data_IF_154502852228
#
_entry.id   IF_154502852228
#
_cell.length_a   1.000
_cell.length_b   1.000
_cell.length_c   1.000
_cell.angle_alpha   90.00
_cell.angle_beta   90.00
_cell.angle_gamma   90.00
#
_symmetry.space_group_name_H-M   'P 1'
#
loop_
_entity.id
_entity.type
_entity.pdbx_description
1 polymer ?
#
# COMPACT_ATOMS: atom_id res chain seq x y z
N UNK A 1 -16.37 -25.66 -40.60
CA UNK A 1 -16.78 -25.18 -39.33
C UNK A 1 -16.53 -26.33 -37.99
N UNK A 2 -16.95 -26.23 -37.34
CA UNK A 2 -16.25 -25.36 -36.44
C UNK A 2 -14.89 -25.89 -35.09
N UNK A 3 -14.24 -24.99 -34.68
CA UNK A 3 -12.99 -25.24 -33.80
C UNK A 3 -13.86 -25.26 -32.34
N UNK A 4 -13.20 -26.54 -31.98
CA UNK A 4 -13.39 -26.56 -30.59
C UNK A 4 -12.85 -25.29 -29.70
N UNK A 5 -14.03 -25.16 -28.55
CA UNK A 5 -13.28 -23.83 -27.50
C UNK A 5 -12.62 -23.78 -26.77
N UNK A 6 -11.15 -24.69 -26.58
CA UNK A 6 -10.49 -25.07 -25.32
C UNK A 6 -9.16 -24.93 -25.70
N UNK A 7 -8.39 -24.49 -26.65
CA UNK A 7 -7.05 -24.42 -26.60
C UNK A 7 -6.64 -23.11 -27.25
N UNK A 8 -7.73 -22.19 -26.82
CA UNK A 8 -6.69 -20.37 -27.06
C UNK A 8 -6.58 -19.90 -25.93
N UNK A 9 -6.30 -20.56 -25.03
CA UNK A 9 -5.82 -19.98 -23.67
C UNK A 9 -4.37 -20.16 -23.05
N UNK A 10 -3.29 -20.59 -24.04
CA UNK A 10 -2.43 -20.76 -23.87
C UNK A 10 -1.48 -19.74 -24.74
N UNK A 11 -1.15 -18.43 -24.97
CA UNK A 11 -0.83 -17.67 -25.09
C UNK A 11 -0.38 -16.23 -24.46
N UNK A 12 0.78 -15.81 -24.09
CA UNK A 12 1.10 -15.08 -23.50
C UNK A 12 0.94 -13.81 -22.61
N UNK A 13 1.63 -14.46 -21.60
CA UNK A 13 2.51 -13.40 -20.47
C UNK A 13 3.93 -13.52 -20.39
N UNK A 14 4.16 -12.86 -21.60
CA UNK A 14 5.88 -12.27 -21.66
C UNK A 14 6.18 -11.09 -21.63
N UNK A 15 6.80 -10.59 -20.20
CA UNK A 15 7.57 -9.64 -20.45
C UNK A 15 6.78 -8.49 -19.23
N UNK A 16 7.73 -9.05 -17.95
CA UNK A 16 7.62 -7.16 -16.86
C UNK A 16 8.92 -7.94 -16.27
N UNK A 17 9.98 -7.93 -16.72
CA UNK A 17 11.11 -7.41 -15.66
C UNK A 17 10.98 -5.91 -15.07
N UNK A 18 10.26 -5.72 -13.83
CA UNK A 18 10.37 -4.14 -12.83
C UNK A 18 11.68 -4.71 -11.95
N UNK A 19 12.96 -4.34 -12.46
CA UNK A 19 14.10 -3.63 -11.76
C UNK A 19 13.01 -2.78 -10.87
N UNK A 20 12.77 -2.70 -9.90
CA UNK A 20 13.60 -1.71 -8.17
C UNK A 20 13.06 -2.29 -7.16
N UNK A 21 13.84 -2.06 -6.19
CA UNK A 21 14.02 -1.81 -5.03
C UNK A 21 13.94 -2.92 -3.85
N UNK A 22 15.42 -3.11 -3.15
CA UNK A 22 15.27 -3.64 -2.14
C UNK A 22 14.75 -2.84 -0.93
N UNK A 23 13.76 -2.14 -0.57
CA UNK A 23 13.06 -1.61 0.67
C UNK A 23 12.00 -2.26 0.88
N UNK A 24 11.83 -3.20 0.88
CA UNK A 24 10.27 -4.46 1.67
C UNK A 24 11.01 -4.62 3.01
N UNK A 25 11.11 -3.85 4.12
CA UNK A 25 11.30 -3.98 5.18
C UNK A 25 9.47 -5.01 5.43
N UNK A 26 9.82 -6.05 5.47
CA UNK A 26 8.27 -6.83 6.22
C UNK A 26 7.66 -6.36 7.05
N UNK A 27 8.14 -5.68 7.97
CA UNK A 27 7.20 -5.02 8.93
C UNK A 27 6.40 -3.97 8.64
N UNK A 28 6.35 -2.90 7.50
CA UNK A 28 6.15 -2.14 7.20
C UNK A 28 4.73 -2.34 6.44
N UNK A 29 4.72 -3.72 5.48
CA UNK A 29 3.04 -4.18 5.24
C UNK A 29 2.24 -4.42 6.51
N UNK A 30 2.83 -4.95 7.30
CA UNK A 30 2.37 -5.63 8.54
C UNK A 30 2.16 -4.02 9.45
N UNK A 31 2.55 -3.48 9.44
CA UNK A 31 2.06 -2.05 10.10
C UNK A 31 0.98 -1.70 9.86
N UNK A 32 1.38 -1.22 8.26
CA UNK A 32 0.46 -1.05 7.08
C UNK A 32 -1.43 -1.66 7.17
N UNK A 33 -1.46 -2.70 7.44
CA UNK A 33 -2.71 -3.67 7.79
C UNK A 33 -2.99 -3.74 8.81
N UNK A 34 -2.27 -3.05 10.53
CA UNK A 34 -2.76 -3.29 11.73
C UNK A 34 -3.46 -1.96 11.66
N UNK A 35 -2.87 -1.08 10.88
CA UNK A 35 -3.66 0.78 10.67
C UNK A 35 -4.64 0.67 10.41
N UNK A 36 -5.08 0.06 9.50
CA UNK A 36 -6.38 0.04 8.59
C UNK A 36 -7.44 -0.91 9.43
N UNK A 37 -6.96 -2.09 10.20
CA UNK A 37 -8.33 -2.27 10.86
C UNK A 37 -8.71 -1.83 12.16
N UNK A 38 -7.36 -1.13 12.89
CA UNK A 38 -7.76 0.11 13.90
C UNK A 38 -8.88 0.93 12.95
N UNK A 39 -8.50 1.97 11.94
CA UNK A 39 -9.23 2.73 11.13
C UNK A 39 -10.74 2.27 11.03
N UNK A 40 -11.00 1.08 10.56
CA UNK A 40 -12.16 0.37 10.55
C UNK A 40 -12.88 -0.09 11.92
N UNK A 41 -11.86 -0.39 12.79
CA UNK A 41 -12.84 -0.84 14.21
C UNK A 41 -13.42 0.54 14.54
N UNK A 42 -12.73 1.62 14.61
CA UNK A 42 -12.71 3.24 14.87
C UNK A 42 -14.38 4.21 14.63
N UNK A 43 -14.13 3.71 13.19
CA UNK A 43 -15.12 4.36 12.47
C UNK A 43 -16.26 3.94 11.36
N UNK A 44 -16.32 2.73 11.79
CA UNK A 44 -16.92 1.74 10.52
C UNK A 44 -16.59 1.68 9.29
N UNK A 45 -16.01 2.06 8.92
CA UNK A 45 -15.19 2.79 8.01
C UNK A 45 -13.89 2.65 7.05
N UNK A 46 -13.64 2.05 5.91
CA UNK A 46 -12.45 1.70 5.66
C UNK A 46 -11.64 2.48 5.01
N UNK A 47 -10.51 2.80 5.87
CA UNK A 47 -9.89 3.80 5.07
C UNK A 47 -9.80 3.86 3.81
N UNK A 48 -9.54 5.74 3.67
CA UNK A 48 -9.42 6.20 2.09
C UNK A 48 -8.25 7.18 2.05
N UNK A 49 -7.74 7.53 1.29
CA UNK A 49 -6.94 8.17 0.81
C UNK A 49 -7.24 9.81 0.56
N UNK A 50 -6.95 10.71 1.20
CA UNK A 50 -7.80 12.02 1.33
C UNK A 50 -6.46 13.05 1.14
N UNK A 51 -6.64 14.00 0.01
CA UNK A 51 -5.27 15.62 0.07
C UNK A 51 -6.37 16.85 0.85
N UNK A 52 -7.51 16.33 1.76
CA UNK A 52 -7.84 17.14 2.40
C UNK A 52 -7.56 17.90 4.27
N UNK A 53 -7.09 16.31 4.58
CA UNK A 53 -6.62 16.66 5.90
C UNK A 53 -4.50 16.73 5.65
N UNK A 54 -4.14 17.95 6.27
CA UNK A 54 -2.85 18.43 5.84
C UNK A 54 -2.70 18.56 7.69
N UNK A 55 -1.48 17.24 7.44
CA UNK A 55 -0.44 17.22 8.82
C UNK A 55 0.73 17.62 8.73
N UNK A 56 1.01 18.61 9.56
CA UNK A 56 2.67 19.41 9.38
C UNK A 56 3.03 18.35 10.20
N UNK A 57 4.46 18.18 10.18
CA UNK A 57 5.23 17.39 10.85
C UNK A 57 6.71 17.31 10.45
N UNK A 58 7.23 18.15 11.02
CA UNK A 58 8.94 17.90 11.15
C UNK A 58 9.79 16.91 10.32
N UNK A 59 10.69 17.46 9.41
CA UNK A 59 11.00 16.19 8.71
C UNK A 59 12.14 15.22 9.61
N UNK A 60 13.11 15.93 10.75
CA UNK A 60 13.31 16.10 11.35
C UNK A 60 13.70 16.25 12.96
N UNK A 61 13.44 14.86 13.41
CA UNK A 61 13.09 15.58 14.97
C UNK A 61 14.32 15.32 16.16
N UNK A 62 15.39 16.27 16.06
CA UNK A 62 17.06 16.63 16.90
C UNK A 62 16.68 15.82 18.14
N UNK A 63 15.71 15.56 18.95
CA UNK A 63 15.62 15.03 20.13
C UNK A 63 15.00 13.56 19.87
N UNK A 64 14.34 13.57 19.47
CA UNK A 64 13.07 12.18 18.76
C UNK A 64 11.91 11.83 19.92
N UNK A 65 12.27 12.90 21.18
CA UNK A 65 11.12 12.60 22.82
C UNK A 65 10.32 13.56 22.34
N UNK A 66 9.59 14.64 21.68
CA UNK A 66 8.88 15.83 21.91
C UNK A 66 8.86 16.22 19.99
N UNK A 67 8.25 15.44 19.77
CA UNK A 67 7.09 16.17 18.06
C UNK A 67 6.28 17.37 18.41
N UNK A 68 6.43 18.55 17.64
CA UNK A 68 5.78 19.17 17.41
C UNK A 68 4.35 18.85 16.53
N UNK A 69 3.22 18.50 16.87
CA UNK A 69 1.98 18.47 16.16
C UNK A 69 1.06 19.81 15.88
N UNK A 70 0.97 20.52 14.67
CA UNK A 70 0.00 21.36 14.62
C UNK A 70 -1.30 20.90 13.62
#
# INVERSE_FOLDING_TARGET
MGLTRRDVLMAGCVGSAALASPLFSPGRARAQDETMELVERLTGQRATVSDRLHLVMPAVFPTGYTVPMD
#
